data_IF_960608696813
#
_entry.id   IF_960608696813
#
_cell.length_a   1.000
_cell.length_b   1.000
_cell.length_c   1.000
_cell.angle_alpha   90.00
_cell.angle_beta   90.00
_cell.angle_gamma   90.00
#
_symmetry.space_group_name_H-M   'P 1'
#
loop_
_entity.id
_entity.type
_entity.pdbx_description
1 polymer ?
#
# COMPACT_ATOMS: atom_id res chain seq x y z
N UNK A 1 38.14 -40.77 -13.43
CA UNK A 1 38.91 -39.76 -13.08
C UNK A 1 39.24 -39.93 -11.78
N UNK A 2 40.79 -39.67 -10.82
CA UNK A 2 40.83 -39.66 -9.89
C UNK A 2 40.35 -38.31 -9.27
N UNK A 3 39.61 -38.44 -8.10
CA UNK A 3 38.85 -37.64 -6.98
C UNK A 3 39.41 -36.04 -7.03
N UNK A 4 41.03 -35.97 -6.58
CA UNK A 4 41.54 -34.91 -6.83
C UNK A 4 41.40 -34.15 -8.44
N UNK A 5 40.91 -34.52 -9.70
CA UNK A 5 40.99 -33.71 -10.32
C UNK A 5 39.03 -33.03 -10.56
N UNK A 6 38.11 -33.84 -9.92
CA UNK A 6 36.70 -33.76 -9.76
C UNK A 6 36.74 -32.67 -8.96
N UNK A 7 37.77 -32.19 -7.84
CA UNK A 7 37.55 -31.02 -6.97
C UNK A 7 38.19 -29.71 -7.30
N UNK A 8 39.43 -30.09 -8.13
CA UNK A 8 39.72 -29.00 -8.88
C UNK A 8 38.95 -28.63 -9.63
N UNK A 9 38.12 -29.39 -10.67
CA UNK A 9 36.81 -28.84 -11.64
C UNK A 9 35.64 -27.78 -10.66
N UNK A 10 35.19 -28.42 -9.75
CA UNK A 10 34.49 -28.14 -8.71
C UNK A 10 34.71 -26.63 -8.37
N UNK A 11 35.84 -26.60 -7.42
CA UNK A 11 36.29 -25.27 -7.63
C UNK A 11 36.42 -24.29 -8.24
N UNK A 12 36.80 -24.62 -9.86
CA UNK A 12 36.82 -23.72 -11.27
C UNK A 12 35.71 -23.62 -11.03
N UNK A 13 34.25 -24.33 -11.25
CA UNK A 13 32.73 -23.80 -11.42
C UNK A 13 32.80 -22.91 -10.45
N UNK A 14 32.68 -23.46 -9.06
CA UNK A 14 32.61 -22.40 -8.24
C UNK A 14 33.26 -20.72 -8.32
N UNK A 15 34.28 -20.55 -8.59
CA UNK A 15 35.19 -19.59 -9.01
C UNK A 15 34.37 -18.58 -9.61
N UNK A 16 34.00 -19.57 -10.77
CA UNK A 16 33.55 -18.82 -11.76
C UNK A 16 32.22 -18.38 -11.64
N UNK A 17 31.17 -19.10 -11.17
CA UNK A 17 30.23 -18.40 -10.78
C UNK A 17 29.98 -17.52 -9.92
N UNK A 18 30.97 -17.66 -8.67
CA UNK A 18 30.89 -16.45 -7.73
C UNK A 18 31.60 -15.35 -8.55
N UNK A 19 32.42 -15.20 -9.29
CA UNK A 19 33.16 -14.24 -10.06
C UNK A 19 32.38 -13.21 -11.10
N UNK A 20 31.21 -14.83 -11.93
CA UNK A 20 29.70 -14.09 -12.66
C UNK A 20 29.17 -13.29 -11.75
N UNK A 21 28.46 -13.98 -11.09
CA UNK A 21 27.75 -13.13 -9.69
C UNK A 21 28.06 -11.77 -8.50
N UNK A 22 29.58 -11.82 -8.77
CA UNK A 22 30.44 -10.12 -8.64
C UNK A 22 30.03 -9.42 -9.26
N UNK A 23 30.20 -9.93 -10.49
CA UNK A 23 30.21 -8.74 -12.03
C UNK A 23 28.86 -8.73 -12.28
N UNK A 24 27.76 -9.02 -12.39
CA UNK A 24 26.47 -8.78 -11.94
C UNK A 24 26.21 -8.05 -11.00
N UNK A 25 26.36 -8.07 -9.85
CA UNK A 25 26.19 -7.37 -8.48
C UNK A 25 26.39 -6.50 -8.65
N UNK A 26 28.00 -5.81 -9.30
CA UNK A 26 29.01 -5.32 -9.64
C UNK A 26 28.06 -3.78 -10.65
N UNK A 27 27.49 -4.73 -11.88
CA UNK A 27 26.80 -3.62 -12.62
C UNK A 27 25.50 -3.02 -12.26
N UNK A 28 24.69 -3.83 -11.77
CA UNK A 28 23.69 -3.45 -11.02
C UNK A 28 23.71 -2.36 -10.07
N UNK A 29 24.97 -2.14 -9.47
CA UNK A 29 24.95 -1.43 -8.27
C UNK A 29 25.69 0.16 -8.92
N UNK A 30 26.41 -0.18 -9.96
CA UNK A 30 26.53 0.62 -10.74
C UNK A 30 25.70 1.50 -11.58
N UNK A 31 24.81 1.07 -11.81
CA UNK A 31 23.61 1.60 -12.68
C UNK A 31 22.67 2.08 -11.83
N UNK A 32 22.82 2.01 -10.41
CA UNK A 32 21.50 2.41 -9.47
C UNK A 32 22.17 3.48 -9.01
N UNK A 33 23.83 3.87 -8.98
CA UNK A 33 24.45 4.96 -8.61
C UNK A 33 24.22 5.57 -9.75
N UNK A 34 24.50 5.27 -10.87
CA UNK A 34 24.30 6.34 -12.21
C UNK A 34 23.14 6.52 -12.00
N UNK A 35 22.02 6.22 -11.60
CA UNK A 35 20.19 6.34 -11.68
C UNK A 35 20.26 7.50 -10.83
N UNK A 36 20.85 7.23 -9.39
CA UNK A 36 20.71 7.91 -7.85
C UNK A 36 21.70 9.83 -8.43
N UNK A 37 22.60 9.63 -9.49
CA UNK A 37 23.15 10.80 -9.88
C UNK A 37 22.35 11.11 -10.77
N UNK A 38 21.91 11.20 -11.55
CA UNK A 38 20.72 11.48 -12.80
C UNK A 38 19.61 12.39 -12.11
N UNK A 39 19.15 11.63 -11.02
CA UNK A 39 17.69 12.12 -10.26
C UNK A 39 18.38 13.07 -9.61
N UNK A 40 19.50 13.35 -9.06
CA UNK A 40 19.94 14.23 -8.38
C UNK A 40 20.70 15.79 -9.30
N UNK A 41 21.31 15.09 -10.55
CA UNK A 41 21.48 16.16 -11.37
C UNK A 41 19.69 16.72 -12.10
N UNK A 42 18.78 16.00 -12.18
CA UNK A 42 17.87 16.42 -12.66
C UNK A 42 16.79 17.31 -11.61
N UNK A 43 17.38 17.29 -10.19
CA UNK A 43 16.66 17.89 -9.01
C UNK A 43 17.49 19.24 -8.84
N UNK A 44 18.89 19.32 -8.79
CA UNK A 44 19.39 20.06 -8.99
C UNK A 44 19.39 21.25 -10.18
N UNK A 45 18.83 20.90 -11.41
CA UNK A 45 18.89 21.68 -12.75
C UNK A 45 17.20 22.32 -12.58
N UNK A 46 16.58 21.58 -11.76
CA UNK A 46 15.09 21.88 -11.34
C UNK A 46 15.18 22.77 -10.33
N UNK A 47 16.34 22.94 -9.60
CA UNK A 47 16.20 23.85 -8.05
C UNK A 47 16.87 25.16 -9.12
N UNK A 48 17.98 25.43 -10.06
CA UNK A 48 18.12 26.05 -10.84
C UNK A 48 17.47 26.76 -11.78
N UNK A 49 16.83 25.97 -12.06
CA UNK A 49 15.41 26.27 -13.31
C UNK A 49 14.55 27.60 -12.29
N UNK A 50 14.38 27.32 -11.04
CA UNK A 50 13.62 28.01 -10.16
C UNK A 50 14.18 29.26 -9.04
N UNK A 51 15.26 29.02 -9.32
CA UNK A 51 16.34 30.22 -8.88
C UNK A 51 16.90 31.55 -9.95
N UNK A 52 16.28 31.15 -11.23
CA UNK A 52 16.70 31.90 -12.37
C UNK A 52 15.66 33.44 -12.26
N UNK A 53 16.15 34.32 -11.57
CA UNK A 53 15.11 35.64 -12.04
C UNK A 53 15.02 36.52 -13.10
N UNK A 54 15.38 35.93 -13.76
CA UNK A 54 15.39 36.40 -15.69
C UNK A 54 14.59 35.77 -16.85
N UNK A 55 14.24 34.73 -16.26
CA UNK A 55 12.99 34.34 -16.76
C UNK A 55 11.55 34.41 -16.84
N UNK A 56 10.95 34.92 -17.65
CA UNK A 56 9.50 35.08 -17.41
C UNK A 56 8.86 34.59 -16.40
N UNK A 57 8.86 34.87 -15.14
CA UNK A 57 7.66 34.43 -14.69
C UNK A 57 6.10 33.38 -15.15
N UNK A 58 6.54 31.93 -16.06
CA UNK A 58 5.29 31.44 -15.99
C UNK A 58 5.20 31.15 -14.73
N UNK A 59 4.33 31.91 -14.43
CA UNK A 59 3.32 31.48 -12.99
C UNK A 59 2.87 30.22 -13.70
N UNK A 60 3.36 29.00 -13.38
CA UNK A 60 3.08 27.28 -13.49
C UNK A 60 1.40 27.60 -12.48
N UNK A 61 0.82 27.75 -12.54
CA UNK A 61 -0.81 27.48 -12.24
C UNK A 61 -0.33 26.04 -11.78
N UNK A 62 0.23 25.54 -10.31
CA UNK A 62 0.44 23.78 -9.86
C UNK A 62 -1.19 24.01 -9.22
N UNK A 63 -1.88 23.45 -10.14
CA UNK A 63 -3.28 22.61 -9.69
C UNK A 63 -2.70 22.83 -7.74
N UNK A 64 -3.73 23.29 -6.83
CA UNK A 64 -3.10 23.20 -5.81
C UNK A 64 -3.71 21.87 -5.00
N UNK A 65 -4.88 21.28 -5.16
CA UNK A 65 -4.94 20.05 -5.54
C UNK A 65 -3.89 19.09 -5.68
N UNK A 66 -3.49 19.57 -6.70
CA UNK A 66 -2.47 18.35 -6.84
C UNK A 66 -0.96 18.58 -6.10
N UNK A 67 -0.80 19.83 -5.74
CA UNK A 67 0.00 20.01 -4.47
C UNK A 67 -0.11 19.17 -3.41
N UNK A 68 -1.24 19.39 -3.03
CA UNK A 68 -1.91 18.81 -1.30
C UNK A 68 -1.26 16.98 -2.05
N UNK A 69 -2.04 16.49 -2.71
CA UNK A 69 -1.48 15.26 -3.22
C UNK A 69 -0.35 14.64 -2.96
N UNK A 70 0.60 15.36 -3.87
CA UNK A 70 1.87 15.55 -3.94
C UNK A 70 2.35 15.39 -2.85
N UNK A 71 2.14 16.33 -1.73
CA UNK A 71 2.79 16.32 -0.22
C UNK A 71 2.09 15.01 0.37
N UNK A 72 1.15 14.82 0.58
CA UNK A 72 0.91 14.13 1.03
C UNK A 72 1.50 12.20 0.40
N UNK A 73 1.73 12.28 -0.81
CA UNK A 73 2.68 11.09 -1.51
C UNK A 73 4.10 11.26 -0.57
N UNK A 74 4.30 12.61 -0.11
CA UNK A 74 5.64 12.44 0.62
C UNK A 74 6.15 12.47 1.70
N UNK A 75 4.73 12.47 2.37
CA UNK A 75 4.30 12.12 3.93
C UNK A 75 4.69 13.60 4.38
N UNK A 76 4.42 14.64 3.99
CA UNK A 76 4.20 15.85 4.16
C UNK A 76 2.89 16.63 4.92
N UNK A 77 2.10 15.33 5.88
CA UNK A 77 0.83 15.52 6.21
C UNK A 77 0.47 17.31 6.28
N UNK A 78 1.35 17.50 7.79
CA UNK A 78 1.00 18.71 7.97
C UNK A 78 1.17 19.80 6.80
N UNK A 79 1.86 19.98 5.93
CA UNK A 79 2.18 21.03 5.07
C UNK A 79 0.85 21.02 4.07
N UNK A 80 0.37 19.78 3.78
CA UNK A 80 -0.87 19.27 2.80
C UNK A 80 -1.98 20.39 3.43
N UNK A 81 -2.26 19.95 5.52
CA UNK A 81 -3.21 20.87 5.70
C UNK A 81 -2.93 22.00 5.76
N UNK A 82 -2.16 22.87 6.30
CA UNK A 82 -1.83 24.12 5.94
C UNK A 82 -2.17 24.67 4.50
N UNK A 83 -1.94 23.61 3.67
CA UNK A 83 -2.08 24.31 1.79
C UNK A 83 -3.82 24.37 1.81
N UNK A 84 -4.28 22.93 2.33
CA UNK A 84 -5.85 22.52 2.46
C UNK A 84 -6.66 23.56 2.51
N UNK A 85 -6.46 24.68 4.05
CA UNK A 85 -6.78 25.76 4.54
C UNK A 85 -6.97 26.57 3.92
N UNK A 86 -6.07 27.25 3.25
CA UNK A 86 -5.46 28.11 2.24
C UNK A 86 -6.55 28.14 1.39
N UNK A 87 -6.73 27.09 0.99
CA UNK A 87 -7.35 26.60 -0.74
C UNK A 87 -8.68 26.64 -0.81
N UNK A 88 -9.22 25.91 0.61
CA UNK A 88 -10.62 26.24 1.12
C UNK A 88 -11.29 27.29 1.35
N UNK A 89 -10.47 28.67 1.78
CA UNK A 89 -10.61 29.94 1.75
C UNK A 89 -10.98 30.46 0.60
N UNK A 90 -10.70 29.94 -0.96
CA UNK A 90 -11.08 30.14 -1.72
C UNK A 90 -12.35 29.16 -2.52
N UNK A 91 -12.15 28.04 -1.91
CA UNK A 91 -13.05 26.80 -2.71
C UNK A 91 -13.54 26.05 -1.77
N UNK A 92 -14.22 26.64 -0.67
CA UNK A 92 -14.86 25.84 0.50
C UNK A 92 -15.60 24.55 0.50
N UNK A 93 -16.18 24.21 -0.78
CA UNK A 93 -17.34 22.91 -1.03
C UNK A 93 -16.21 22.17 -2.29
N UNK A 94 -15.01 22.06 -2.55
CA UNK A 94 -14.33 21.58 -3.35
C UNK A 94 -14.39 20.17 -3.22
N UNK A 95 -15.10 19.23 -3.64
CA UNK A 95 -15.02 17.51 -3.07
C UNK A 95 -13.55 16.98 -2.83
N UNK A 96 -12.53 16.97 -4.39
CA UNK A 96 -11.31 16.65 -4.08
C UNK A 96 -10.34 17.16 -2.95
N UNK A 97 -10.64 18.28 -2.72
CA UNK A 97 -9.83 19.25 -1.58
C UNK A 97 -10.16 18.60 -0.39
N UNK A 98 -11.64 18.35 0.11
CA UNK A 98 -11.91 17.71 1.23
C UNK A 98 -11.26 16.32 1.12
N UNK A 99 -11.62 15.63 0.28
CA UNK A 99 -10.60 13.99 -0.06
C UNK A 99 -9.30 13.90 0.43
N UNK A 100 -8.52 14.73 -0.41
CA UNK A 100 -7.17 14.85 0.10
C UNK A 100 -6.57 15.50 1.45
N UNK A 101 -7.58 16.52 2.34
CA UNK A 101 -7.07 17.07 3.51
C UNK A 101 -7.60 15.67 4.34
N UNK A 102 -8.61 15.24 4.37
CA UNK A 102 -9.21 14.50 4.87
C UNK A 102 -7.98 13.43 5.15
N UNK A 103 -7.58 12.93 4.60
CA UNK A 103 -6.13 11.52 4.00
C UNK A 103 -5.05 12.22 4.97
N UNK A 104 -4.85 13.50 4.55
CA UNK A 104 -3.81 14.07 5.31
C UNK A 104 -3.78 13.87 6.79
N UNK A 105 -5.44 14.41 7.04
CA UNK A 105 -5.41 14.14 8.77
C UNK A 105 -5.44 12.70 9.06
N UNK A 106 -6.11 11.85 8.81
CA UNK A 106 -6.12 10.34 8.98
C UNK A 106 -4.48 9.98 9.38
N UNK A 107 -3.76 10.37 8.59
CA UNK A 107 -1.87 10.03 8.23
C UNK A 107 -1.29 11.03 9.72
N UNK A 108 -2.12 11.99 10.30
CA UNK A 108 -1.97 12.58 11.36
C UNK A 108 -2.63 12.53 12.69
N UNK A 109 -3.60 11.42 12.25
CA UNK A 109 -4.08 10.69 13.48
C UNK A 109 -5.45 11.62 14.02
N UNK A 110 -5.53 12.15 13.35
CA UNK A 110 -7.01 13.49 13.54
C UNK A 110 -8.05 13.13 13.28
N UNK A 111 -8.38 11.82 13.64
CA UNK A 111 -9.90 10.89 12.90
C UNK A 111 -11.05 11.73 12.74
N UNK A 112 -11.55 12.33 13.99
CA UNK A 112 -13.16 13.16 13.72
C UNK A 112 -12.97 14.27 12.42
N UNK A 113 -11.45 15.19 12.63
CA UNK A 113 -11.55 16.07 11.44
C UNK A 113 -11.87 15.40 10.11
N UNK A 114 -10.58 14.48 9.85
CA UNK A 114 -10.86 13.83 8.82
C UNK A 114 -12.38 12.85 8.41
N UNK A 115 -12.96 12.78 8.92
CA UNK A 115 -14.48 12.30 8.81
C UNK A 115 -15.10 13.37 8.67
N UNK A 116 -14.93 14.38 9.05
CA UNK A 116 -15.82 15.76 8.36
C UNK A 116 -15.60 15.94 7.21
N UNK A 117 -14.26 16.15 7.14
CA UNK A 117 -13.91 16.38 5.56
C UNK A 117 -14.12 15.28 4.49
N UNK A 118 -14.49 14.37 4.82
CA UNK A 118 -14.84 12.94 4.07
C UNK A 118 -16.38 13.08 4.00
N UNK A 119 -17.04 13.90 4.76
CA UNK A 119 -18.50 13.72 4.66
C UNK A 119 -19.05 14.99 4.51
N UNK A 120 -17.94 16.57 3.54
CA UNK A 120 -18.31 17.26 3.05
C UNK A 120 -17.88 16.88 1.62
N UNK A 121 -16.54 15.79 1.24
CA UNK A 121 -16.20 15.45 0.02
C UNK A 121 -17.43 14.40 -0.79
N UNK A 122 -17.96 13.46 0.15
CA UNK A 122 -19.25 12.96 -0.52
C UNK A 122 -20.66 13.74 -0.68
N UNK A 123 -20.36 14.81 0.46
CA UNK A 123 -21.67 15.98 0.06
C UNK A 123 -21.69 16.31 -1.48
N UNK A 124 -20.44 17.04 -1.73
CA UNK A 124 -20.32 17.79 -3.29
C UNK A 124 -20.02 16.53 -4.47
N UNK A 125 -19.63 15.26 -4.15
CA UNK A 125 -19.43 14.61 -5.23
C UNK A 125 -19.56 12.73 -4.44
N UNK A 126 -21.03 12.91 -4.80
CA UNK A 126 -21.16 11.36 -3.62
C UNK A 126 -20.33 10.36 -4.63
N UNK A 127 -19.54 10.69 -6.00
CA UNK A 127 -18.95 8.81 -6.48
C UNK A 127 -17.86 9.53 -6.81
N UNK A 128 -17.23 10.27 -5.92
CA UNK A 128 -15.72 10.21 -5.24
C UNK A 128 -15.09 8.71 -4.69
N UNK A 129 -14.90 7.73 -5.26
CA UNK A 129 -14.24 6.30 -4.50
C UNK A 129 -13.41 6.23 -3.65
N UNK A 130 -12.45 7.42 -3.26
CA UNK A 130 -11.16 7.73 -2.46
C UNK A 130 -12.09 7.81 -1.49
N UNK A 131 -12.93 9.11 -1.37
CA UNK A 131 -13.28 9.50 0.05
C UNK A 131 -14.33 8.75 0.36
N UNK A 132 -14.86 7.71 0.14
CA UNK A 132 -15.76 6.56 0.71
C UNK A 132 -14.84 5.61 1.08
N UNK A 133 -13.89 5.54 0.22
CA UNK A 133 -12.69 4.28 0.53
C UNK A 133 -12.23 4.82 1.96
N UNK A 134 -11.58 5.88 2.17
CA UNK A 134 -10.63 6.42 3.45
C UNK A 134 -11.58 7.04 4.50
N UNK A 135 -12.90 6.74 4.36
CA UNK A 135 -13.94 7.25 5.32
C UNK A 135 -14.17 5.80 5.91
N UNK A 136 -14.27 4.63 5.11
CA UNK A 136 -14.38 3.31 5.80
C UNK A 136 -13.39 2.86 6.24
N UNK A 137 -11.70 3.53 5.64
CA UNK A 137 -10.82 2.80 6.56
C UNK A 137 -10.69 3.52 7.87
N UNK A 138 -11.07 5.00 8.12
CA UNK A 138 -10.71 5.47 9.02
C UNK A 138 -11.92 5.34 10.12
N UNK A 139 -13.03 5.18 10.15
CA UNK A 139 -14.38 4.53 11.00
C UNK A 139 -13.89 2.96 11.27
N UNK A 140 -13.16 1.83 10.37
CA UNK A 140 -12.14 0.91 11.01
C UNK A 140 -11.42 1.20 11.74
N UNK A 141 -10.47 2.11 11.42
CA UNK A 141 -9.78 2.27 12.31
C UNK A 141 -10.36 2.87 14.30
N UNK A 142 -11.25 3.73 14.26
CA UNK A 142 -12.10 4.09 14.95
C UNK A 142 -13.07 2.13 15.75
N UNK A 143 -12.81 1.28 14.93
CA UNK A 143 -13.65 -0.12 15.42
C UNK A 143 -15.33 -0.01 15.08
N UNK A 144 -15.65 1.34 14.42
CA UNK A 144 -17.42 1.39 14.04
C UNK A 144 -16.87 0.20 12.52
N UNK A 145 -16.91 -0.89 12.23
CA UNK A 145 -16.70 -1.75 11.19
C UNK A 145 -18.20 -1.79 10.29
N UNK A 146 -19.16 -2.06 11.21
CA UNK A 146 -20.51 -1.91 10.62
C UNK A 146 -20.96 -0.41 9.65
N UNK A 147 -20.08 0.65 10.30
CA UNK A 147 -20.26 1.75 9.13
C UNK A 147 -19.29 1.93 7.87
N UNK A 148 -17.95 1.19 8.48
CA UNK A 148 -17.14 0.78 7.61
C UNK A 148 -17.06 0.32 6.26
N UNK A 149 -18.01 -0.78 6.40
CA UNK A 149 -18.98 -2.03 5.64
C UNK A 149 -19.77 -0.75 4.75
N UNK A 150 -20.13 -0.16 5.29
CA UNK A 150 -21.57 0.81 4.33
C UNK A 150 -20.85 1.49 3.00
N UNK A 151 -19.15 2.38 3.81
CA UNK A 151 -18.40 2.64 2.74
C UNK A 151 -17.98 2.00 1.63
N UNK A 152 -17.60 0.86 2.32
CA UNK A 152 -17.01 0.07 0.98
C UNK A 152 -17.53 -0.51 -0.16
N UNK A 153 -19.02 -0.63 -0.09
CA UNK A 153 -20.17 -0.70 -0.38
C UNK A 153 -20.51 0.08 -1.40
N UNK A 154 -20.52 1.04 -0.79
CA UNK A 154 -20.95 2.44 -1.79
C UNK A 154 -19.63 2.62 -3.20
N UNK A 155 -18.42 2.26 -2.17
CA UNK A 155 -17.08 2.23 -3.26
C UNK A 155 -17.46 0.83 -4.19
N UNK A 156 -17.95 0.12 -4.03
CA UNK A 156 -18.49 -0.91 -4.68
C UNK A 156 -19.65 -0.73 -5.82
N UNK A 157 -20.46 0.08 -5.18
CA UNK A 157 -21.53 -0.14 -6.26
C UNK A 157 -20.86 2.03 -7.53
N UNK A 158 -19.81 1.96 -6.89
CA UNK A 158 -19.32 3.07 -7.92
C UNK A 158 -18.21 2.15 -8.88
N UNK A 159 -17.28 1.36 -8.46
CA UNK A 159 -16.22 0.67 -8.92
C UNK A 159 -16.46 -1.01 -8.56
N UNK A 160 -17.07 -1.80 -8.92
CA UNK A 160 -17.34 -3.23 -8.46
C UNK A 160 -15.96 -4.04 -9.38
N UNK A 161 -14.90 -3.27 -9.47
CA UNK A 161 -13.48 -4.15 -9.85
C UNK A 161 -12.67 -3.71 -8.72
N UNK A 162 -13.20 -2.94 -7.58
CA UNK A 162 -12.07 -2.37 -6.88
C UNK A 162 -11.80 -2.98 -5.52
N UNK A 163 -10.51 -3.87 -6.19
CA UNK A 163 -10.23 -4.93 -5.16
C UNK A 163 -9.95 -4.48 -3.78
N UNK A 164 -9.37 -3.82 -3.57
CA UNK A 164 -8.82 -3.21 -2.14
C UNK A 164 -10.39 -2.82 -1.17
N UNK A 165 -11.47 -2.72 -2.06
CA UNK A 165 -12.47 -2.25 -1.21
C UNK A 165 -13.18 -4.15 -0.30
N UNK A 166 -13.04 -4.53 -1.34
CA UNK A 166 -13.73 -6.03 -0.92
C UNK A 166 -12.47 -6.54 -0.18
N UNK A 167 -11.39 -6.06 0.14
CA UNK A 167 -10.27 -6.31 1.21
C UNK A 167 -10.69 -5.93 2.28
N UNK A 168 -10.60 -4.57 2.28
CA UNK A 168 -11.39 -4.08 3.59
C UNK A 168 -12.11 -4.48 4.46
N UNK A 169 -13.49 -4.30 3.51
CA UNK A 169 -14.71 -5.13 3.58
C UNK A 169 -14.78 -6.64 4.48
N UNK A 170 -13.58 -7.85 4.04
CA UNK A 170 -13.45 -8.75 4.53
C UNK A 170 -12.37 -8.50 6.19
N UNK A 171 -11.72 -7.49 6.06
CA UNK A 171 -10.84 -6.90 7.56
C UNK A 171 -12.08 -6.55 8.55
N UNK A 172 -13.31 -5.86 8.37
CA UNK A 172 -13.67 -5.33 9.02
C UNK A 172 -15.10 -6.49 9.29
N UNK A 173 -15.37 -7.64 8.93
CA UNK A 173 -16.53 -8.93 8.62
C UNK A 173 -15.49 -9.54 9.68
N UNK A 174 -14.06 -9.53 9.39
CA UNK A 174 -13.26 -10.48 10.49
C UNK A 174 -13.17 -9.98 11.91
N UNK A 175 -13.04 -9.08 12.42
CA UNK A 175 -13.18 -8.16 13.29
C UNK A 175 -14.43 -7.99 13.75
N UNK A 176 -15.73 -8.26 12.81
CA UNK A 176 -16.77 -8.42 13.47
C UNK A 176 -17.58 -9.93 13.34
N UNK A 177 -16.11 -10.91 13.84
CA UNK A 177 -16.19 -12.80 14.07
C UNK A 177 -17.27 -13.05 12.66
N UNK A 178 -17.14 -12.31 11.97
CA UNK A 178 -18.11 -13.24 10.42
C UNK A 178 -16.88 -13.37 9.45
N UNK A 179 -16.23 -14.90 10.28
CA UNK A 179 -15.39 -15.04 9.32
C UNK A 179 -15.56 -15.89 8.13
N UNK A 180 -16.60 -16.39 7.59
CA UNK A 180 -17.15 -17.02 6.78
C UNK A 180 -17.23 -15.89 5.55
N UNK A 181 -18.05 -15.50 5.73
CA UNK A 181 -18.44 -13.97 5.04
C UNK A 181 -16.93 -12.73 4.34
N UNK A 182 -16.66 -13.20 5.92
CA UNK A 182 -14.49 -12.60 5.28
C UNK A 182 -14.52 -13.07 4.65
N UNK A 183 -13.89 -14.57 4.45
CA UNK A 183 -13.12 -15.15 3.29
C UNK A 183 -13.83 -15.13 2.46
N UNK A 184 -15.45 -14.82 1.75
CA UNK A 184 -15.95 -14.33 0.62
C UNK A 184 -15.75 -13.55 0.09
N UNK A 185 -15.46 -12.35 0.71
CA UNK A 185 -15.05 -11.30 0.14
C UNK A 185 -13.67 -10.68 0.56
N UNK A 186 -12.88 -11.64 1.00
CA UNK A 186 -11.23 -11.47 0.33
C UNK A 186 -10.78 -12.51 -0.91
N UNK A 187 -11.94 -13.57 -1.01
CA UNK A 187 -11.70 -14.41 -2.29
C UNK A 187 -12.22 -13.29 -3.57
N UNK A 188 -13.16 -12.61 -3.47
CA UNK A 188 -13.81 -11.23 -4.50
C UNK A 188 -12.36 -10.46 -4.78
N UNK A 189 -11.49 -9.90 -3.26
CA UNK A 189 -10.91 -9.65 -3.82
C UNK A 189 -9.69 -10.15 -4.37
N UNK A 190 -9.48 -11.02 -4.22
CA UNK A 190 -8.14 -12.00 -5.12
C UNK A 190 -8.31 -12.59 -6.24
N UNK A 191 -9.58 -12.71 -6.65
CA UNK A 191 -10.53 -13.27 -7.74
C UNK A 191 -10.04 -12.13 -9.32
N UNK A 192 -10.53 -10.58 -8.39
CA UNK A 192 -9.91 -9.26 -8.73
C UNK A 192 -8.19 -9.31 -9.42
N UNK A 193 -7.81 -8.88 -8.05
CA UNK A 193 -6.38 -8.51 -7.87
C UNK A 193 -5.50 -9.72 -7.00
N UNK A 194 -4.99 -11.07 -7.95
CA UNK A 194 -3.98 -12.02 -7.64
C UNK A 194 -3.28 -11.98 -6.54
N UNK A 195 -2.83 -10.46 -6.41
CA UNK A 195 -1.55 -10.51 -5.61
C UNK A 195 -1.93 -9.18 -4.65
N UNK A 196 -3.00 -9.03 -4.54
CA UNK A 196 -3.60 -7.86 -2.79
C UNK A 196 -2.86 -8.33 -2.11
N UNK A 197 -1.64 -8.00 -1.69
CA UNK A 197 -1.21 -8.11 -0.32
C UNK A 197 -1.89 -8.11 0.96
N UNK A 198 -2.82 -7.35 1.33
CA UNK A 198 -3.80 -7.01 1.78
C UNK A 198 -4.81 -8.28 1.96
N UNK A 199 -5.69 -8.27 1.36
CA UNK A 199 -6.65 -9.52 0.94
C UNK A 199 -5.85 -11.19 1.12
N UNK A 200 -4.30 -11.62 0.88
CA UNK A 200 -3.70 -12.13 1.66
C UNK A 200 -3.68 -11.92 2.76
N UNK A 201 -3.09 -11.24 3.72
CA UNK A 201 -2.50 -10.92 4.88
C UNK A 201 -4.17 -11.10 6.13
N UNK A 202 -5.13 -10.41 5.53
CA UNK A 202 -6.11 -10.79 6.17
C UNK A 202 -6.98 -12.43 5.91
N UNK A 203 -6.73 -13.13 4.73
CA UNK A 203 -6.73 -14.30 4.98
C UNK A 203 -6.01 -15.53 6.01
N UNK A 204 -5.04 -14.81 5.86
CA UNK A 204 -4.33 -15.25 6.99
C UNK A 204 -4.70 -15.40 8.66
N UNK A 205 -5.25 -14.03 8.69
CA UNK A 205 -6.00 -13.43 10.27
C UNK A 205 -7.30 -14.46 10.32
N UNK A 206 -8.04 -14.74 9.19
CA UNK A 206 -9.67 -15.08 9.29
C UNK A 206 -9.31 -16.46 9.80
N UNK A 207 -8.51 -17.27 8.59
CA UNK A 207 -8.24 -18.63 8.97
C UNK A 207 -7.72 -19.17 10.14
N UNK A 208 -6.37 -18.35 10.87
CA UNK A 208 -6.09 -18.28 12.22
C UNK A 208 -7.85 -18.02 13.34
N UNK A 209 -8.28 -17.15 12.76
CA UNK A 209 -9.79 -17.00 13.74
C UNK A 209 -10.63 -18.29 13.37
N UNK A 210 -10.65 -19.37 12.76
CA UNK A 210 -11.50 -20.26 12.49
C UNK A 210 -10.82 -21.57 12.98
N UNK A 211 -9.83 -21.21 13.50
CA UNK A 211 -8.89 -22.26 13.74
C UNK A 211 -8.37 -23.36 12.89
N UNK A 212 -8.47 -22.95 11.24
CA UNK A 212 -8.05 -23.63 9.94
C UNK A 212 -6.29 -23.62 9.56
N UNK A 213 -5.52 -24.02 10.25
CA UNK A 213 -4.12 -23.45 10.86
C UNK A 213 -3.25 -23.89 9.70
N UNK A 214 -3.49 -25.56 8.99
CA UNK A 214 -3.04 -25.85 7.78
C UNK A 214 -3.31 -24.91 6.69
N UNK A 215 -5.04 -24.51 6.65
CA UNK A 215 -4.86 -23.48 5.53
C UNK A 215 -4.45 -22.78 5.61
N UNK A 216 -4.30 -22.09 6.69
CA UNK A 216 -3.87 -20.69 6.85
C UNK A 216 -2.18 -20.98 7.00
N UNK A 217 -1.23 -21.80 7.01
CA UNK A 217 0.01 -21.49 6.50
C UNK A 217 -0.42 -22.26 5.12
N UNK A 218 -0.83 -22.86 3.96
CA UNK A 218 -1.24 -23.26 2.90
C UNK A 218 -1.16 -21.58 2.09
N UNK A 219 -1.79 -20.38 2.93
CA UNK A 219 -1.62 -19.07 2.32
C UNK A 219 -0.53 -18.20 2.89
N UNK A 220 0.27 -18.88 3.78
CA UNK A 220 1.42 -18.15 3.64
C UNK A 220 2.16 -18.57 2.76
N UNK A 221 2.13 -20.19 2.49
CA UNK A 221 3.57 -20.31 1.40
C UNK A 221 2.86 -19.80 0.09
N UNK A 222 1.77 -19.55 -0.19
CA UNK A 222 1.34 -19.21 -1.48
C UNK A 222 1.89 -17.91 -1.38
N UNK A 223 1.38 -16.99 -0.34
CA UNK A 223 2.05 -15.47 -0.36
C UNK A 223 3.93 -15.18 -0.78
N UNK A 224 4.39 -16.35 0.41
CA UNK A 224 5.75 -16.70 -0.12
C UNK A 224 6.38 -16.55 -1.72
N UNK A 225 5.58 -17.47 -2.61
CA UNK A 225 5.51 -18.17 -3.49
C UNK A 225 5.71 -17.55 -4.42
N UNK A 226 4.65 -16.08 -4.42
CA UNK A 226 4.42 -15.01 -4.80
C UNK A 226 5.06 -13.90 -4.51
N UNK A 227 6.42 -13.66 -4.01
CA UNK A 227 6.52 -12.32 -3.18
C UNK A 227 5.66 -11.20 -2.22
N UNK A 228 5.13 -11.96 -1.98
CA UNK A 228 3.61 -10.91 -1.12
C UNK A 228 4.60 -11.12 0.29
N UNK A 229 4.99 -9.96 0.70
CA UNK A 229 4.91 -9.34 2.06
C UNK A 229 3.64 -9.46 2.98
N UNK A 230 4.09 -10.75 4.20
CA UNK A 230 3.01 -10.64 5.13
C UNK A 230 3.32 -9.90 6.22
N UNK A 231 2.42 -9.44 7.21
CA UNK A 231 2.80 -8.97 8.54
C UNK A 231 3.69 -10.09 9.61
N UNK A 232 4.51 -10.03 10.13
CA UNK A 232 5.24 -10.91 10.89
C UNK A 232 4.22 -11.15 12.21
N UNK A 233 3.70 -10.33 12.99
CA UNK A 233 2.70 -10.41 13.70
C UNK A 233 1.98 -12.43 13.64
N UNK A 234 1.31 -11.87 12.42
CA UNK A 234 0.16 -12.47 12.10
C UNK A 234 0.85 -14.19 11.93
N UNK A 235 1.70 -14.31 11.66
CA UNK A 235 2.74 -15.52 10.94
C UNK A 235 3.48 -15.93 12.19
N UNK A 236 3.87 -15.15 13.16
CA UNK A 236 4.09 -15.62 14.93
C UNK A 236 3.15 -16.08 15.27
N UNK A 237 1.82 -15.81 15.69
CA UNK A 237 0.85 -16.26 16.25
C UNK A 237 0.58 -17.43 15.39
N UNK A 238 0.04 -17.65 14.38
CA UNK A 238 -0.11 -18.78 13.60
C UNK A 238 0.86 -19.69 14.18
N UNK A 239 2.19 -19.45 13.92
CA UNK A 239 2.98 -20.22 14.25
C UNK A 239 3.30 -20.91 15.92
N UNK A 240 3.02 -19.81 17.00
CA UNK A 240 2.87 -20.17 18.09
C UNK A 240 1.63 -21.29 18.50
N UNK A 241 0.48 -20.84 17.71
CA UNK A 241 -0.55 -21.88 18.03
C UNK A 241 -0.56 -23.16 17.38
N UNK A 242 -0.14 -23.18 16.30
CA UNK A 242 0.51 -24.49 14.92
C UNK A 242 1.55 -24.48 14.24
N UNK A 243 2.62 -25.39 15.24
CA UNK A 243 3.71 -24.88 13.96
C UNK A 243 3.74 -25.16 12.30
N UNK A 244 4.86 -24.23 11.90
CA UNK A 244 4.35 -24.42 10.69
C UNK A 244 4.71 -26.07 9.77
N UNK A 245 3.93 -27.01 9.23
CA UNK A 245 4.26 -27.69 8.81
C UNK A 245 5.38 -28.04 8.13
N UNK A 246 6.04 -28.93 8.00
CA UNK A 246 7.26 -29.61 7.70
C UNK A 246 7.14 -29.72 6.21
N UNK A 247 8.06 -29.42 5.26
CA UNK A 247 7.62 -29.80 3.70
C UNK A 247 7.85 -30.85 3.85
N UNK A 248 7.03 -31.82 3.23
CA UNK A 248 7.38 -32.86 2.67
C UNK A 248 8.42 -32.68 1.70
N UNK A 249 9.39 -33.82 1.60
CA UNK A 249 10.67 -33.46 0.49
C UNK A 249 9.98 -34.11 -0.89
#
# INVERSE_FOLDING_TARGET
MPTKIKVIWYLFIVITVVGFLYLAAKDQMEEAARSEEMADKRSQARLKQLQNPKGKKQIIKIDPIKAIREMNALGKYQEAVDMAEKVAKKYPDHARLHTWWGISLVKLKKTQEAINHFVVAAKNDPTDEKAHLYWGLTLAMDKNFEEAIAHYRTVLEINPEHSNAYAYWGASLNALGKYEESLGKLDESMALHPLNSTAYAMRVDVLYNLKRYEKAWQQVQKARAANIFLPQGSINRLAQAFPEPLKNP
#
